data_IF_767627301900
#
_entry.id   IF_767627301900
#
_cell.length_a   1.000
_cell.length_b   1.000
_cell.length_c   1.000
_cell.angle_alpha   90.00
_cell.angle_beta   90.00
_cell.angle_gamma   90.00
#
_symmetry.space_group_name_H-M   'P 1'
#
loop_
_entity.id
_entity.type
_entity.pdbx_description
1 polymer ?
#
# COMPACT_ATOMS: atom_id res chain seq x y z
N UNK A 1 -15.37 -14.96 -58.13
CA UNK A 1 -16.52 -14.45 -56.64
C UNK A 1 -16.70 -15.86 -55.55
N UNK A 2 -15.17 -16.41 -55.60
CA UNK A 2 -15.29 -17.50 -54.15
C UNK A 2 -13.63 -17.21 -53.63
N UNK A 3 -13.06 -16.40 -53.11
CA UNK A 3 -12.08 -16.36 -52.02
C UNK A 3 -12.64 -14.91 -51.81
N UNK A 4 -13.29 -14.36 -51.40
CA UNK A 4 -13.33 -13.19 -50.03
C UNK A 4 -14.20 -14.11 -48.75
N UNK A 5 -14.97 -14.69 -48.87
CA UNK A 5 -15.53 -15.55 -47.26
C UNK A 5 -14.39 -15.74 -45.91
N UNK A 6 -13.24 -16.01 -46.19
CA UNK A 6 -12.29 -16.53 -45.20
C UNK A 6 -11.99 -15.28 -44.65
N UNK A 7 -11.70 -14.12 -44.88
CA UNK A 7 -11.25 -13.14 -44.80
C UNK A 7 -12.17 -11.91 -43.91
N UNK A 8 -13.48 -12.68 -44.14
CA UNK A 8 -14.18 -11.96 -42.92
C UNK A 8 -14.95 -12.49 -42.25
N UNK A 9 -14.58 -13.63 -41.35
CA UNK A 9 -14.91 -14.40 -40.41
C UNK A 9 -13.46 -14.25 -39.61
N UNK A 10 -12.49 -13.86 -39.81
CA UNK A 10 -11.42 -13.53 -39.15
C UNK A 10 -11.53 -12.42 -38.63
N UNK A 11 -11.80 -11.06 -39.74
CA UNK A 11 -12.29 -9.75 -39.34
C UNK A 11 -13.43 -9.76 -38.39
N UNK A 12 -14.93 -10.49 -38.20
CA UNK A 12 -15.56 -10.50 -37.14
C UNK A 12 -15.08 -10.81 -35.90
N UNK A 13 -14.25 -11.63 -35.92
CA UNK A 13 -13.70 -12.27 -34.57
C UNK A 13 -12.50 -11.46 -33.97
N UNK A 14 -11.53 -10.79 -34.40
CA UNK A 14 -11.10 -9.69 -33.94
C UNK A 14 -11.80 -8.47 -33.81
N UNK A 15 -12.67 -7.87 -34.35
CA UNK A 15 -13.50 -7.07 -33.69
C UNK A 15 -14.62 -7.38 -32.51
N UNK A 16 -15.34 -8.79 -32.43
CA UNK A 16 -15.85 -8.86 -30.87
C UNK A 16 -14.40 -9.15 -30.25
N UNK A 17 -13.20 -9.91 -30.41
CA UNK A 17 -12.03 -9.56 -29.21
C UNK A 17 -12.11 -8.30 -28.53
N UNK A 18 -11.82 -7.00 -29.63
CA UNK A 18 -11.72 -6.00 -29.38
C UNK A 18 -12.56 -5.43 -28.41
N UNK A 19 -13.75 -5.75 -29.26
CA UNK A 19 -14.92 -5.27 -28.37
C UNK A 19 -15.44 -5.80 -26.85
N UNK A 20 -14.48 -7.00 -26.70
CA UNK A 20 -14.65 -7.55 -25.46
C UNK A 20 -13.30 -6.84 -24.60
N UNK A 21 -12.58 -6.42 -24.98
CA UNK A 21 -11.51 -5.94 -24.53
C UNK A 21 -11.74 -4.37 -23.97
N UNK A 22 -12.71 -3.86 -25.20
CA UNK A 22 -13.43 -2.37 -24.97
C UNK A 22 -14.29 -2.42 -23.70
N UNK A 23 -14.95 -3.13 -23.36
CA UNK A 23 -15.91 -3.52 -22.53
C UNK A 23 -15.35 -4.27 -20.99
N UNK A 24 -14.48 -4.68 -21.09
CA UNK A 24 -14.27 -4.94 -20.04
C UNK A 24 -12.96 -4.74 -19.10
N UNK A 25 -12.20 -3.14 -19.78
CA UNK A 25 -11.54 -2.29 -19.12
C UNK A 25 -12.10 -1.01 -19.46
N UNK A 26 -12.43 -0.56 -18.40
CA UNK A 26 -13.41 0.77 -18.41
C UNK A 26 -11.78 2.43 -18.69
N UNK A 27 -10.49 1.81 -18.52
CA UNK A 27 -9.44 2.89 -18.78
C UNK A 27 -9.11 2.78 -19.91
N UNK A 28 -9.97 2.24 -21.01
CA UNK A 28 -9.79 2.77 -22.42
C UNK A 28 -10.52 3.91 -22.95
N UNK A 29 -11.59 4.02 -22.32
CA UNK A 29 -12.54 5.08 -22.31
C UNK A 29 -12.06 6.57 -22.29
N UNK A 30 -11.19 6.37 -21.32
CA UNK A 30 -10.73 8.08 -21.18
C UNK A 30 -9.32 8.35 -21.75
N UNK A 31 -8.91 7.32 -22.69
CA UNK A 31 -8.11 8.11 -23.91
C UNK A 31 -8.78 8.58 -25.08
N UNK A 32 -9.53 10.01 -25.64
CA UNK A 32 -10.05 10.45 -26.55
C UNK A 32 -8.67 10.78 -27.16
N UNK A 33 -8.24 10.17 -28.01
CA UNK A 33 -7.30 10.05 -28.89
C UNK A 33 -8.01 10.88 -30.58
N UNK A 34 -7.18 12.45 -30.25
CA UNK A 34 -7.51 13.61 -31.27
C UNK A 34 -6.54 13.20 -32.86
N UNK A 35 -6.81 12.73 -33.87
CA UNK A 35 -5.80 12.87 -34.67
C UNK A 35 -5.48 14.47 -35.06
N UNK A 36 -4.09 15.07 -34.91
CA UNK A 36 -3.90 16.02 -35.23
C UNK A 36 -2.98 15.80 -36.61
N UNK A 37 -3.76 16.56 -37.80
CA UNK A 37 -2.72 17.12 -39.12
C UNK A 37 -1.59 17.62 -39.07
N UNK A 38 -0.91 17.30 -39.82
CA UNK A 38 0.85 18.12 -39.66
C UNK A 38 1.00 18.92 -40.09
N UNK A 39 1.57 19.26 -38.80
CA UNK A 39 2.55 20.70 -38.53
C UNK A 39 2.94 20.61 -37.51
N UNK A 40 4.11 20.55 -37.72
CA UNK A 40 5.60 21.55 -37.08
C UNK A 40 5.60 20.96 -35.41
N UNK A 41 6.71 20.38 -35.20
CA UNK A 41 7.18 20.26 -33.62
C UNK A 41 8.43 21.32 -33.10
N UNK A 42 7.96 22.29 -32.25
CA UNK A 42 8.87 23.54 -31.81
C UNK A 42 9.42 23.03 -30.61
N UNK A 43 10.63 22.58 -30.24
CA UNK A 43 11.40 22.97 -28.98
C UNK A 43 11.89 21.38 -28.16
N UNK A 44 12.91 20.89 -28.80
CA UNK A 44 14.11 19.89 -28.71
C UNK A 44 15.26 20.80 -28.28
N UNK A 45 15.25 21.55 -27.08
CA UNK A 45 16.90 21.70 -27.22
C UNK A 45 17.95 20.99 -26.47
N UNK A 46 19.18 19.83 -27.25
CA UNK A 46 19.46 19.04 -26.70
C UNK A 46 20.87 20.29 -25.94
N UNK A 47 20.33 20.16 -24.48
CA UNK A 47 21.79 20.57 -23.62
C UNK A 47 22.50 19.48 -23.15
N UNK A 48 23.89 19.67 -23.86
CA UNK A 48 24.52 18.64 -23.61
C UNK A 48 25.76 18.47 -21.97
N UNK A 49 24.80 17.73 -21.51
CA UNK A 49 25.97 17.87 -19.94
C UNK A 49 25.51 16.35 -19.26
N UNK A 50 24.84 15.46 -19.77
CA UNK A 50 24.65 14.12 -18.97
C UNK A 50 26.39 13.53 -19.36
N UNK A 51 26.76 13.08 -17.67
CA UNK A 51 27.91 12.12 -17.62
C UNK A 51 27.24 10.52 -18.52
N UNK A 52 28.13 9.89 -19.32
CA UNK A 52 27.71 8.72 -19.75
C UNK A 52 27.45 7.45 -18.99
N UNK A 53 27.77 7.57 -18.01
CA UNK A 53 26.96 6.81 -16.99
C UNK A 53 25.24 7.18 -16.81
N UNK A 54 24.88 8.10 -16.50
CA UNK A 54 23.47 8.54 -16.55
C UNK A 54 22.53 8.07 -17.99
N UNK A 55 22.75 8.73 -18.86
CA UNK A 55 22.45 8.64 -20.06
C UNK A 55 22.45 6.29 -20.22
N UNK A 56 22.93 5.51 -19.88
CA UNK A 56 23.52 4.05 -19.90
C UNK A 56 22.20 3.80 -18.75
N UNK A 57 21.88 4.02 -17.93
CA UNK A 57 21.66 3.74 -16.55
C UNK A 57 20.02 3.74 -17.38
N UNK A 58 19.69 5.15 -17.75
CA UNK A 58 17.94 5.49 -18.55
C UNK A 58 17.36 4.46 -19.43
N UNK A 59 18.73 4.69 -20.40
CA UNK A 59 18.26 3.23 -21.83
C UNK A 59 18.22 1.97 -21.36
N UNK A 60 19.19 1.41 -19.78
CA UNK A 60 19.10 -0.16 -19.37
C UNK A 60 17.51 0.04 -18.79
N UNK A 61 16.80 1.00 -17.65
CA UNK A 61 15.80 1.02 -17.48
C UNK A 61 14.35 0.81 -18.32
N UNK A 62 14.52 1.59 -19.66
CA UNK A 62 13.84 1.78 -20.84
C UNK A 62 13.85 -0.20 -20.89
N UNK A 63 15.12 -0.28 -21.26
CA UNK A 63 15.03 -2.24 -21.77
C UNK A 63 14.66 -2.60 -21.32
N UNK A 64 14.57 -2.12 -19.80
CA UNK A 64 13.63 -3.36 -18.61
C UNK A 64 12.58 -3.41 -18.46
N UNK A 65 11.40 -2.21 -18.94
CA UNK A 65 10.57 -1.90 -18.90
C UNK A 65 9.53 -2.69 -20.11
N UNK A 66 10.69 -2.83 -21.17
CA UNK A 66 10.29 -3.53 -22.69
C UNK A 66 10.14 -4.89 -22.24
N UNK A 67 11.51 -4.99 -21.64
CA UNK A 67 11.23 -6.56 -21.49
C UNK A 67 10.27 -7.26 -20.59
N UNK A 68 10.17 -6.67 -19.59
CA UNK A 68 8.95 -6.90 -18.64
C UNK A 68 7.57 -6.80 -19.66
N UNK A 69 7.23 -5.89 -20.48
CA UNK A 69 6.01 -5.68 -21.17
C UNK A 69 6.32 -6.84 -22.39
N UNK A 70 7.48 -7.32 -22.72
CA UNK A 70 7.49 -8.28 -23.92
C UNK A 70 7.29 -9.99 -23.22
N UNK A 71 7.83 -9.70 -21.75
CA UNK A 71 7.53 -11.54 -21.11
C UNK A 71 6.04 -11.34 -20.75
N UNK A 72 5.21 -10.24 -20.15
CA UNK A 72 4.36 -10.26 -19.45
C UNK A 72 2.94 -10.59 -21.13
N UNK A 73 2.77 -9.93 -22.35
CA UNK A 73 2.72 -10.41 -23.56
C UNK A 73 3.18 -11.61 -24.14
N UNK A 74 4.08 -12.31 -24.08
CA UNK A 74 4.91 -13.66 -24.40
C UNK A 74 4.13 -14.83 -23.45
N UNK A 75 3.93 -14.33 -21.91
CA UNK A 75 3.20 -15.26 -20.93
C UNK A 75 1.70 -15.18 -21.59
N UNK A 76 1.54 -14.35 -21.75
CA UNK A 76 -0.14 -14.42 -21.69
C UNK A 76 -0.45 -14.85 -23.22
N UNK A 77 -0.13 -14.99 -23.81
CA UNK A 77 -0.03 -15.53 -25.16
C UNK A 77 -0.26 -17.31 -25.01
N UNK A 78 0.73 -17.66 -24.42
CA UNK A 78 1.25 -19.03 -24.01
C UNK A 78 0.37 -19.76 -23.17
N UNK A 79 -0.58 -18.76 -21.86
CA UNK A 79 -1.71 -19.18 -20.78
C UNK A 79 -2.88 -19.19 -21.87
N UNK A 80 -3.02 -18.31 -23.19
CA UNK A 80 -4.04 -18.61 -23.47
C UNK A 80 -4.16 -19.97 -24.65
N UNK A 81 -2.73 -20.11 -24.88
CA UNK A 81 -2.94 -21.40 -26.10
C UNK A 81 -2.77 -22.59 -25.09
N UNK A 82 -2.65 -22.52 -23.95
CA UNK A 82 -3.09 -23.97 -22.97
C UNK A 82 -4.32 -23.94 -22.91
N UNK A 83 -4.99 -22.86 -22.30
CA UNK A 83 -6.66 -22.56 -22.32
C UNK A 83 -7.62 -23.15 -23.58
N UNK A 84 -6.82 -22.94 -24.81
CA UNK A 84 -7.45 -23.28 -25.96
C UNK A 84 -7.00 -24.89 -26.11
N UNK A 85 -5.92 -24.90 -25.52
CA UNK A 85 -5.62 -26.30 -26.01
C UNK A 85 -6.68 -27.19 -25.31
N UNK A 86 -6.40 -26.39 -23.96
CA UNK A 86 -7.29 -27.25 -22.95
C UNK A 86 -8.87 -27.93 -23.12
N UNK A 87 -9.25 -26.86 -23.56
CA UNK A 87 -10.62 -27.40 -24.18
C UNK A 87 -10.87 -27.92 -25.37
N UNK A 88 -10.00 -27.65 -26.46
CA UNK A 88 -9.56 -28.83 -27.37
C UNK A 88 -9.55 -30.59 -27.25
N UNK A 89 -9.12 -30.54 -25.81
CA UNK A 89 -8.94 -31.97 -25.16
C UNK A 89 -10.01 -32.27 -24.48
N UNK A 90 -10.38 -31.62 -23.88
CA UNK A 90 -12.12 -31.63 -23.13
C UNK A 90 -12.93 -32.24 -24.14
N UNK A 91 -13.30 -31.50 -25.54
CA UNK A 91 -13.81 -31.53 -26.85
C UNK A 91 -13.68 -32.31 -27.55
N UNK A 92 -12.78 -33.42 -27.11
CA UNK A 92 -12.19 -34.63 -28.86
C UNK A 92 -12.96 -35.76 -28.22
N UNK A 93 -14.02 -35.87 -27.90
CA UNK A 93 -14.93 -36.90 -28.08
C UNK A 93 -14.25 -38.19 -28.87
N UNK A 94 -13.06 -38.66 -28.22
CA UNK A 94 -12.92 -39.99 -28.94
C UNK A 94 -12.00 -39.87 -30.02
N UNK A 95 -11.78 -38.76 -30.79
CA UNK A 95 -11.21 -38.45 -32.09
C UNK A 95 -9.64 -38.47 -31.58
N UNK A 96 -8.78 -39.85 -31.38
CA UNK A 96 -7.08 -39.85 -31.33
C UNK A 96 -6.57 -38.86 -32.29
N UNK A 97 -6.72 -37.98 -33.18
CA UNK A 97 -5.63 -37.38 -34.17
C UNK A 97 -6.19 -35.79 -33.39
N UNK A 98 -7.19 -35.43 -33.46
CA UNK A 98 -7.57 -34.38 -32.62
C UNK A 98 -7.13 -34.00 -30.47
N UNK A 99 -7.32 -35.34 -30.53
CA UNK A 99 -6.36 -35.41 -29.01
C UNK A 99 -5.03 -35.53 -28.97
N UNK A 100 -4.38 -35.91 -29.97
CA UNK A 100 -3.05 -35.77 -30.62
C UNK A 100 -2.52 -34.44 -30.84
N UNK A 101 -3.35 -33.50 -31.19
CA UNK A 101 -2.96 -32.42 -31.71
C UNK A 101 -3.47 -31.47 -30.60
N UNK A 102 -4.04 -32.32 -29.42
CA UNK A 102 -4.56 -30.89 -28.27
C UNK A 102 -2.95 -31.41 -27.31
N UNK A 103 -2.66 -32.23 -27.00
CA UNK A 103 -1.81 -32.68 -26.35
C UNK A 103 -0.20 -32.32 -26.73
N UNK A 104 0.04 -32.32 -28.42
CA UNK A 104 1.12 -31.51 -28.61
C UNK A 104 1.22 -29.70 -28.11
N UNK A 105 0.21 -29.51 -28.48
CA UNK A 105 -0.75 -27.82 -28.45
C UNK A 105 0.00 -27.51 -26.93
N UNK A 106 -0.49 -28.27 -25.96
CA UNK A 106 -0.30 -28.22 -24.47
C UNK A 106 1.06 -28.71 -24.52
N UNK A 107 1.80 -29.07 -24.57
CA UNK A 107 3.25 -29.19 -24.72
C UNK A 107 3.88 -28.25 -25.08
N UNK A 108 3.97 -27.52 -26.30
CA UNK A 108 4.59 -26.62 -26.41
C UNK A 108 4.28 -25.14 -26.07
N UNK A 109 3.23 -25.26 -25.80
CA UNK A 109 2.79 -23.97 -24.92
C UNK A 109 3.08 -23.98 -23.38
N UNK A 110 3.77 -25.53 -22.96
CA UNK A 110 3.93 -25.07 -21.77
C UNK A 110 5.72 -24.99 -21.66
N UNK A 111 6.25 -26.17 -22.86
CA UNK A 111 7.94 -25.43 -23.41
C UNK A 111 7.97 -23.73 -23.28
N UNK A 112 6.97 -23.16 -23.96
CA UNK A 112 7.21 -21.84 -24.57
C UNK A 112 6.99 -20.92 -23.25
N UNK A 113 6.06 -21.40 -22.13
CA UNK A 113 6.11 -20.82 -20.52
C UNK A 113 7.08 -20.48 -19.83
N UNK A 114 7.70 -21.97 -20.15
CA UNK A 114 9.06 -22.54 -19.48
C UNK A 114 10.23 -21.50 -19.87
N UNK A 115 10.63 -21.25 -21.11
CA UNK A 115 11.01 -20.79 -21.94
C UNK A 115 11.31 -19.15 -21.83
N UNK A 116 9.99 -18.51 -22.00
CA UNK A 116 10.17 -17.21 -21.50
C UNK A 116 10.25 -16.94 -19.73
N UNK A 117 10.54 -17.52 -19.17
CA UNK A 117 9.96 -17.60 -16.98
C UNK A 117 11.60 -17.75 -17.08
N UNK A 118 12.57 -18.94 -17.41
CA UNK A 118 14.19 -18.93 -17.90
C UNK A 118 14.86 -17.69 -18.11
N UNK A 119 14.22 -17.22 -19.35
CA UNK A 119 14.64 -16.34 -19.96
C UNK A 119 14.88 -14.92 -19.33
N UNK A 120 13.30 -14.55 -18.91
CA UNK A 120 13.27 -13.65 -17.79
C UNK A 120 14.36 -13.48 -16.53
N UNK A 121 14.55 -14.81 -15.99
CA UNK A 121 15.37 -14.78 -14.76
C UNK A 121 17.16 -14.74 -14.84
N UNK A 122 17.00 -14.66 -16.78
CA UNK A 122 18.56 -14.84 -17.35
C UNK A 122 18.86 -13.52 -17.35
N UNK A 123 17.72 -13.06 -18.00
CA UNK A 123 17.94 -11.19 -17.91
C UNK A 123 18.03 -10.46 -16.38
N UNK A 124 17.14 -10.49 -16.02
CA UNK A 124 17.19 -10.16 -14.41
C UNK A 124 18.44 -10.71 -13.76
N UNK A 125 19.14 -11.35 -13.92
CA UNK A 125 20.50 -11.90 -12.98
C UNK A 125 21.16 -11.26 -13.38
N UNK A 126 21.64 -11.57 -14.94
CA UNK A 126 22.87 -10.23 -15.63
C UNK A 126 22.78 -8.90 -15.44
N UNK A 127 21.27 -8.47 -14.99
CA UNK A 127 21.62 -7.11 -14.90
C UNK A 127 21.81 -6.87 -13.59
N UNK A 128 20.92 -7.44 -12.37
CA UNK A 128 21.98 -7.31 -11.02
C UNK A 128 23.47 -7.62 -10.91
N UNK A 129 24.01 -8.48 -12.05
CA UNK A 129 25.64 -8.51 -11.61
C UNK A 129 26.08 -7.32 -12.71
N UNK A 130 25.75 -6.78 -13.55
CA UNK A 130 26.55 -5.72 -13.96
C UNK A 130 26.17 -4.45 -13.05
N UNK A 131 25.33 -4.36 -12.37
CA UNK A 131 24.96 -3.13 -11.41
C UNK A 131 25.65 -3.61 -10.04
N UNK A 132 26.25 -5.00 -9.28
CA UNK A 132 26.79 -5.17 -8.45
C UNK A 132 27.81 -4.87 -7.89
N UNK A 133 28.48 -4.31 -9.29
CA UNK A 133 30.02 -3.83 -8.94
C UNK A 133 30.40 -2.52 -8.69
N UNK A 134 30.86 -1.85 -7.46
CA UNK A 134 31.41 -1.21 -7.01
C UNK A 134 31.49 -1.37 -5.25
N UNK A 135 32.06 -2.47 -4.79
CA UNK A 135 32.86 -1.72 -3.36
C UNK A 135 32.18 -1.36 -2.16
N UNK A 136 32.00 -2.57 -1.11
CA UNK A 136 31.47 -1.81 0.35
C UNK A 136 32.62 -1.01 0.61
N UNK A 137 32.20 -0.30 1.57
CA UNK A 137 32.86 0.20 3.15
C UNK A 137 32.04 0.95 3.41
N UNK A 138 31.70 0.70 4.99
CA UNK A 138 31.36 1.55 5.64
C UNK A 138 32.16 3.16 5.92
N UNK A 139 31.76 4.12 6.49
CA UNK A 139 32.08 5.40 7.46
C UNK A 139 31.01 5.91 7.84
N UNK A 140 30.91 6.00 8.82
CA UNK A 140 30.36 6.95 10.02
C UNK A 140 31.14 8.02 9.71
N UNK A 141 30.48 9.14 9.90
CA UNK A 141 31.51 10.57 9.49
C UNK A 141 30.08 11.52 9.99
N UNK A 142 30.40 12.16 10.60
CA UNK A 142 29.56 13.64 11.48
C UNK A 142 29.94 14.75 10.78
N UNK A 143 29.34 14.99 10.06
CA UNK A 143 29.78 17.23 10.14
C UNK A 143 28.73 17.81 9.48
N UNK A 144 28.50 18.90 9.61
CA UNK A 144 27.36 19.75 9.43
C UNK A 144 27.47 20.79 8.61
N UNK A 145 26.75 21.30 7.93
CA UNK A 145 26.38 22.54 7.01
C UNK A 145 27.22 23.14 5.76
N UNK A 146 26.43 22.79 4.42
CA UNK A 146 25.84 23.63 3.60
C UNK A 146 24.67 23.32 2.24
N UNK A 147 24.04 24.42 1.60
CA UNK A 147 23.31 24.01 1.04
C UNK A 147 23.72 23.71 -0.46
N UNK A 148 23.83 22.68 -1.37
CA UNK A 148 23.73 22.77 -2.70
C UNK A 148 22.74 22.34 -3.52
N UNK A 149 22.93 23.25 -4.54
CA UNK A 149 21.61 23.37 -6.02
C UNK A 149 21.50 22.48 -6.30
N UNK A 150 20.16 21.74 -6.84
CA UNK A 150 19.45 20.73 -8.47
C UNK A 150 20.25 20.40 -9.44
N UNK A 151 20.22 19.93 -9.58
CA UNK A 151 19.12 18.64 -11.00
C UNK A 151 20.18 17.15 -11.38
N UNK A 152 19.96 16.29 -11.94
CA UNK A 152 18.51 15.91 -12.53
C UNK A 152 17.99 14.62 -12.60
N UNK A 153 16.34 15.15 -12.49
CA UNK A 153 15.10 13.62 -11.93
C UNK A 153 13.94 14.12 -11.65
N UNK A 154 13.51 14.90 -12.22
CA UNK A 154 12.62 15.95 -11.48
C UNK A 154 11.32 15.09 -10.67
N UNK A 155 11.45 15.09 -9.54
CA UNK A 155 11.02 14.66 -8.80
C UNK A 155 10.10 16.18 -8.16
N UNK A 156 8.63 16.16 -8.34
CA UNK A 156 7.78 17.43 -8.16
C UNK A 156 8.56 17.55 -7.14
N UNK A 157 8.70 19.75 -6.65
CA UNK A 157 9.20 19.74 -5.49
C UNK A 157 8.30 19.75 -4.25
N UNK A 158 8.50 18.50 -3.54
CA UNK A 158 7.42 18.40 -2.55
C UNK A 158 7.24 19.64 -1.47
N UNK A 159 7.35 21.44 -1.85
CA UNK A 159 6.96 22.54 -1.08
C UNK A 159 5.63 22.34 -1.13
N UNK A 160 5.20 22.18 0.12
CA UNK A 160 3.74 22.53 0.00
C UNK A 160 3.54 24.00 -0.74
N UNK A 161 2.87 24.05 -1.15
CA UNK A 161 3.20 25.47 -2.26
C UNK A 161 2.29 26.16 -1.52
N UNK A 162 2.34 26.87 -1.15
CA UNK A 162 2.20 28.34 0.20
C UNK A 162 1.09 29.18 -1.08
N UNK A 163 -0.10 29.24 -0.92
CA UNK A 163 -0.88 29.98 -1.27
C UNK A 163 -1.83 31.20 -0.26
N UNK A 164 -1.49 32.33 -1.16
CA UNK A 164 -1.87 33.59 -0.17
C UNK A 164 -3.50 33.75 -0.55
N UNK A 165 -4.18 33.30 0.40
CA UNK A 165 -5.41 34.00 0.73
C UNK A 165 -5.78 35.63 0.36
N UNK A 166 -6.74 35.69 -0.28
CA UNK A 166 -7.62 37.18 -0.32
C UNK A 166 -7.41 37.82 1.07
N UNK A 167 -7.52 37.12 2.44
CA UNK A 167 -7.22 38.00 3.72
C UNK A 167 -5.71 38.50 3.99
N UNK A 168 -5.04 37.88 2.99
CA UNK A 168 -3.39 38.00 3.13
C UNK A 168 -2.62 37.01 3.97
N UNK A 169 -3.19 35.98 4.34
CA UNK A 169 -3.02 34.81 5.38
C UNK A 169 -2.30 34.07 4.30
N UNK A 170 -1.17 33.56 4.45
CA UNK A 170 -0.56 32.34 3.69
C UNK A 170 -1.06 31.08 4.55
N UNK A 171 -1.53 30.00 3.17
CA UNK A 171 -2.19 28.52 3.75
C UNK A 171 -1.27 27.71 3.23
N UNK A 172 -1.35 26.69 3.36
CA UNK A 172 -0.70 25.05 2.63
C UNK A 172 -1.78 25.22 1.86
N UNK A 173 -1.33 25.25 0.14
CA UNK A 173 -2.17 24.48 -0.86
C UNK A 173 -2.43 23.28 -0.72
N UNK A 174 -4.19 23.53 -0.78
CA UNK A 174 -5.49 22.47 -0.69
C UNK A 174 -5.00 21.10 -1.15
N UNK A 175 -5.92 20.10 -1.08
CA UNK A 175 -5.94 19.28 -2.03
C UNK A 175 -5.17 17.89 -1.56
N UNK A 176 -5.78 16.73 -2.53
CA UNK A 176 -5.00 15.80 -2.53
C UNK A 176 -4.07 15.60 -3.76
N UNK A 177 -2.47 15.13 -3.31
CA UNK A 177 -1.39 15.37 -4.44
C UNK A 177 -0.85 13.25 -4.41
N UNK A 178 -0.30 12.97 -4.91
CA UNK A 178 0.61 12.06 -5.00
C UNK A 178 2.14 12.53 -5.24
N UNK A 179 2.81 12.12 -4.22
CA UNK A 179 4.56 12.44 -4.26
C UNK A 179 5.15 11.65 -4.28
N UNK A 180 6.95 11.77 -4.37
CA UNK A 180 7.37 10.37 -4.29
C UNK A 180 9.09 11.27 -3.53
N UNK A 181 9.56 10.11 -3.59
CA UNK A 181 10.92 11.04 -2.96
C UNK A 181 12.05 9.50 -3.14
N UNK A 182 13.40 9.50 -3.35
CA UNK A 182 14.09 8.48 -3.93
C UNK A 182 15.04 7.84 -2.38
N UNK A 183 14.63 6.77 -2.09
CA UNK A 183 15.50 6.11 -0.55
C UNK A 183 15.97 4.82 -1.26
N UNK A 184 17.04 5.02 -0.85
CA UNK A 184 18.22 2.93 -0.60
C UNK A 184 17.84 2.78 -2.54
N UNK A 185 18.46 3.52 -3.08
CA UNK A 185 18.06 3.73 -4.97
C UNK A 185 16.83 2.96 -5.72
N UNK A 186 15.55 2.97 -4.68
CA UNK A 186 14.61 2.89 -5.13
C UNK A 186 13.31 4.64 -4.97
N UNK A 187 12.54 4.71 -5.74
CA UNK A 187 11.66 5.49 -5.73
C UNK A 187 10.43 5.42 -4.68
N UNK A 188 10.11 5.87 -3.76
CA UNK A 188 9.16 5.51 -2.94
C UNK A 188 7.80 6.78 -2.85
N UNK A 189 6.59 6.17 -3.57
CA UNK A 189 5.69 7.11 -3.67
C UNK A 189 4.52 7.18 -2.19
N UNK A 190 4.08 8.22 -1.86
CA UNK A 190 2.77 8.38 -1.32
C UNK A 190 2.11 9.37 -1.49
N UNK A 191 0.64 9.30 -0.63
CA UNK A 191 -0.44 10.42 -1.35
C UNK A 191 -0.28 11.39 0.24
N UNK A 192 -0.63 12.13 -0.29
CA UNK A 192 -1.13 13.55 1.23
C UNK A 192 -1.94 14.09 0.61
N UNK A 193 -2.92 14.81 1.80
CA UNK A 193 -4.19 15.31 1.52
C UNK A 193 -4.03 16.76 2.48
N UNK A 194 -4.33 17.50 1.91
CA UNK A 194 -4.11 19.26 2.77
C UNK A 194 -5.39 19.53 2.86
N UNK A 195 -6.10 19.90 4.10
CA UNK A 195 -7.31 20.23 3.88
C UNK A 195 -6.95 22.16 3.71
N UNK A 196 -8.48 22.33 3.48
CA UNK A 196 -8.48 24.11 3.11
C UNK A 196 -8.10 24.89 4.37
N UNK A 197 -8.04 25.33 4.56
CA UNK A 197 -7.57 26.92 5.60
C UNK A 197 -6.33 26.54 6.61
N UNK A 198 -5.23 25.23 6.10
CA UNK A 198 -4.17 25.09 7.20
C UNK A 198 -3.10 26.49 7.29
N UNK A 199 -3.13 27.31 8.36
CA UNK A 199 -2.03 28.55 7.86
C UNK A 199 -0.26 27.92 8.07
N UNK A 200 0.34 28.37 6.90
CA UNK A 200 1.08 27.66 6.86
C UNK A 200 2.16 28.94 7.43
N UNK A 201 1.36 29.79 8.43
CA UNK A 201 3.16 29.99 9.62
C UNK A 201 2.74 29.27 10.77
N UNK A 202 1.40 28.09 10.80
CA UNK A 202 1.46 27.45 11.79
C UNK A 202 2.35 25.88 11.73
N UNK A 203 2.39 25.06 12.32
CA UNK A 203 3.13 23.60 12.26
C UNK A 203 1.56 22.63 12.44
N UNK A 204 1.46 21.66 11.68
CA UNK A 204 0.09 21.10 11.68
C UNK A 204 -0.16 19.22 12.23
N UNK A 205 -0.63 18.87 13.04
CA UNK A 205 -0.64 17.20 12.96
C UNK A 205 -0.39 16.66 11.74
N UNK A 206 0.12 15.63 12.00
CA UNK A 206 0.13 13.93 10.38
C UNK A 206 -0.60 12.90 11.15
N UNK A 207 -1.71 12.68 10.69
CA UNK A 207 -1.86 11.41 10.61
C UNK A 207 -1.60 10.55 9.11
N UNK A 208 -0.99 9.92 9.36
CA UNK A 208 -0.91 8.34 8.09
C UNK A 208 -1.65 6.94 8.71
N UNK A 209 -2.21 6.70 7.34
CA UNK A 209 -2.85 5.40 7.26
C UNK A 209 -2.17 4.54 6.13
N UNK A 210 -1.54 3.37 6.83
CA UNK A 210 -1.13 2.04 6.22
C UNK A 210 -2.02 1.13 5.74
N UNK A 211 -1.77 1.09 4.31
CA UNK A 211 -2.86 0.18 3.69
C UNK A 211 -2.60 -1.79 3.81
N UNK A 212 -3.81 -2.30 3.67
CA UNK A 212 -3.13 -3.95 3.86
C UNK A 212 -2.73 -4.22 3.15
N UNK A 213 -2.13 -5.55 2.99
CA UNK A 213 -1.33 -6.22 2.02
C UNK A 213 -2.10 -6.60 0.69
N UNK A 214 -1.25 -6.27 -0.39
CA UNK A 214 -1.83 -5.97 -1.66
C UNK A 214 -2.31 -4.66 -1.98
N UNK A 215 -2.52 -3.90 -0.87
CA UNK A 215 -3.22 -2.53 -1.17
C UNK A 215 -2.45 -1.12 -1.77
N UNK A 216 -2.92 -0.25 -1.57
CA UNK A 216 -2.42 1.39 -2.46
C UNK A 216 -2.78 2.88 -1.55
N UNK A 217 -2.23 3.55 -1.36
CA UNK A 217 -2.75 4.62 -1.08
C UNK A 217 -4.34 5.04 -0.92
N UNK A 218 -4.50 4.95 -2.62
CA UNK A 218 -6.19 5.09 -2.67
C UNK A 218 -7.09 4.36 -1.77
N UNK A 219 -6.80 2.97 -2.01
CA UNK A 219 -7.33 1.96 -1.28
C UNK A 219 -7.54 2.51 0.34
N UNK A 220 -6.42 2.75 0.97
CA UNK A 220 -6.52 3.21 2.39
C UNK A 220 -7.46 4.33 2.80
N UNK A 221 -7.13 5.48 1.75
CA UNK A 221 -7.52 6.59 1.73
C UNK A 221 -9.54 6.55 1.91
N UNK A 222 -9.44 5.56 0.65
CA UNK A 222 -11.00 4.96 0.26
C UNK A 222 -12.02 4.52 1.71
N UNK A 223 -10.96 3.69 2.10
CA UNK A 223 -11.65 2.50 2.77
C UNK A 223 -11.59 3.30 4.47
N UNK A 224 -10.90 4.15 4.79
CA UNK A 224 -10.36 4.88 6.14
C UNK A 224 -11.28 6.18 6.07
N UNK A 225 -11.44 6.80 5.06
CA UNK A 225 -12.03 8.02 5.06
C UNK A 225 -11.61 9.34 5.32
N UNK A 226 -10.26 8.99 5.71
CA UNK A 226 -9.85 9.79 6.46
C UNK A 226 -9.35 11.27 6.54
N UNK A 227 -9.19 11.89 5.07
CA UNK A 227 -9.17 12.56 3.94
C UNK A 227 -10.36 13.72 4.47
N UNK A 228 -11.44 13.09 4.54
CA UNK A 228 -12.92 13.72 5.51
C UNK A 228 -12.73 14.16 6.42
N UNK A 229 -12.45 13.32 7.61
CA UNK A 229 -12.20 13.58 8.48
C UNK A 229 -11.07 15.07 9.05
N UNK A 230 -9.92 14.96 8.19
CA UNK A 230 -8.75 15.84 7.95
C UNK A 230 -9.21 17.38 7.82
N UNK A 231 -10.63 17.74 6.99
CA UNK A 231 -11.25 18.53 6.52
C UNK A 231 -11.59 19.18 7.71
N UNK A 232 -12.62 18.85 8.38
CA UNK A 232 -13.08 19.33 9.74
C UNK A 232 -12.21 18.82 10.91
N UNK A 233 -10.98 18.44 11.57
CA UNK A 233 -10.56 18.19 12.74
C UNK A 233 -8.84 18.70 12.28
N UNK A 234 -8.62 19.40 11.16
CA UNK A 234 -7.83 19.95 10.53
C UNK A 234 -6.35 19.51 10.99
N UNK A 235 -6.11 18.46 10.39
CA UNK A 235 -4.62 17.70 10.42
C UNK A 235 -4.20 17.26 8.80
N UNK A 236 -2.92 17.12 8.55
CA UNK A 236 -2.74 16.76 7.36
C UNK A 236 -2.82 14.79 7.19
N UNK A 237 -3.58 14.51 6.23
CA UNK A 237 -3.81 13.22 5.96
C UNK A 237 -2.58 12.44 5.36
N UNK A 238 -1.62 11.39 5.49
CA UNK A 238 -0.73 10.95 4.27
C UNK A 238 -1.41 9.51 4.38
N UNK A 239 -0.92 8.96 3.19
CA UNK A 239 -1.16 7.30 2.72
C UNK A 239 0.02 6.98 2.35
N UNK A 240 0.87 6.37 2.91
CA UNK A 240 2.34 6.02 2.35
C UNK A 240 2.26 4.55 1.15
N UNK A 241 2.63 4.58 0.31
CA UNK A 241 2.64 3.09 -0.18
C UNK A 241 3.51 2.15 0.04
N UNK A 242 3.19 0.95 0.16
CA UNK A 242 4.41 -0.16 0.44
C UNK A 242 5.40 -0.16 -0.94
N UNK A 243 6.27 -0.94 -0.49
CA UNK A 243 6.79 -1.70 -1.24
C UNK A 243 6.59 -2.70 -1.85
N UNK A 244 6.74 -3.37 -3.41
CA UNK A 244 5.98 -4.28 -3.78
C UNK A 244 4.54 -4.68 -3.42
N UNK A 245 4.00 -3.19 -2.97
CA UNK A 245 2.31 -3.34 -1.89
C UNK A 245 2.74 -4.25 -1.08
N UNK A 246 3.33 -4.84 -0.13
CA UNK A 246 3.78 -5.80 0.67
C UNK A 246 4.48 -4.72 2.02
N UNK A 247 4.07 -4.17 3.21
CA UNK A 247 5.19 -3.91 4.30
C UNK A 247 5.66 -5.30 4.86
N UNK A 248 7.18 -4.73 5.17
CA UNK A 248 7.88 -5.20 5.67
C UNK A 248 7.57 -5.11 6.80
N UNK A 249 6.36 -6.25 7.83
CA UNK A 249 5.60 -5.62 8.86
C UNK A 249 6.67 -6.88 10.25
N UNK A 250 7.34 -7.03 10.00
CA UNK A 250 8.34 -8.03 11.03
C UNK A 250 8.07 -9.21 11.19
N UNK A 251 6.86 -10.21 10.23
CA UNK A 251 6.73 -11.72 10.22
C UNK A 251 7.99 -11.74 8.92
N UNK A 252 8.47 -13.04 9.25
CA UNK A 252 9.47 -13.52 8.70
C UNK A 252 9.18 -14.04 7.41
N UNK A 253 8.17 -14.31 6.90
CA UNK A 253 6.99 -13.95 5.49
C UNK A 253 7.15 -13.01 4.86
N UNK A 254 6.93 -11.64 5.44
CA UNK A 254 7.20 -10.10 4.71
C UNK A 254 8.53 -9.56 4.54
N UNK A 255 9.20 -10.23 5.42
CA UNK A 255 11.12 -9.69 5.54
C UNK A 255 11.36 -9.60 3.67
N UNK A 256 12.04 -8.38 3.66
CA UNK A 256 12.54 -8.20 2.64
C UNK A 256 13.54 -7.34 2.92
N UNK A 257 14.25 -6.93 1.44
CA UNK A 257 15.53 -5.75 1.56
C UNK A 257 14.96 -4.48 1.89
N UNK A 258 13.66 -4.23 1.58
CA UNK A 258 12.87 -3.13 1.48
C UNK A 258 12.73 -2.41 3.12
N UNK A 259 13.59 -1.86 3.13
CA UNK A 259 13.26 -1.11 4.78
C UNK A 259 12.49 -0.21 4.80
N UNK A 260 10.94 -0.40 5.03
CA UNK A 260 9.49 0.33 5.16
C UNK A 260 10.34 1.20 7.03
N UNK A 261 10.39 0.91 7.57
CA UNK A 261 10.72 2.18 8.55
C UNK A 261 11.56 2.79 8.20
N UNK A 262 12.80 2.45 7.44
CA UNK A 262 13.59 3.94 7.35
C UNK A 262 12.89 4.74 6.37
N UNK A 263 11.76 4.16 5.16
CA UNK A 263 11.16 5.12 4.58
C UNK A 263 10.07 5.87 5.20
N UNK A 264 9.50 4.93 6.33
CA UNK A 264 8.30 6.01 6.92
C UNK A 264 8.81 6.71 8.07
N UNK A 265 10.28 6.75 8.65
CA UNK A 265 11.37 7.68 9.16
C UNK A 265 11.97 9.27 8.37
N UNK A 266 12.35 8.55 6.84
CA UNK A 266 12.17 9.72 5.92
C UNK A 266 11.15 10.26 5.35
N UNK A 267 10.16 10.30 5.35
CA UNK A 267 8.94 10.70 4.76
C UNK A 267 8.39 11.34 5.81
N UNK A 268 8.43 11.13 7.29
CA UNK A 268 7.82 11.97 8.53
C UNK A 268 9.28 12.98 8.26
N UNK A 269 10.62 13.51 8.07
CA UNK A 269 11.44 14.20 8.17
C UNK A 269 10.91 14.81 7.12
N UNK A 270 10.35 14.62 6.12
CA UNK A 270 10.08 15.11 4.99
C UNK A 270 9.00 16.56 5.17
N UNK A 271 8.22 15.34 5.73
CA UNK A 271 6.74 16.66 6.21
C UNK A 271 6.84 17.55 6.45
N UNK A 272 7.75 17.07 8.20
CA UNK A 272 8.39 18.23 8.85
C UNK A 272 9.26 19.11 8.03
N UNK A 273 10.00 19.07 7.41
CA UNK A 273 10.99 20.38 6.58
C UNK A 273 9.41 21.22 5.68
N UNK A 274 8.65 20.74 4.81
CA UNK A 274 8.38 21.11 3.83
C UNK A 274 6.89 21.40 3.90
N UNK A 275 5.90 20.36 5.11
CA UNK A 275 4.34 20.18 4.83
C UNK A 275 4.67 20.91 6.24
N UNK A 276 4.61 21.23 7.14
CA UNK A 276 4.72 22.25 8.55
C UNK A 276 4.06 21.39 9.26
N UNK A 277 5.00 20.15 9.37
CA UNK A 277 4.21 18.60 10.67
C UNK A 277 4.47 19.14 11.84
N UNK A 278 3.77 19.05 12.85
CA UNK A 278 4.15 19.35 13.94
C UNK A 278 5.40 17.55 14.41
N UNK A 279 6.48 17.81 14.87
CA UNK A 279 6.90 16.55 15.35
C UNK A 279 6.03 16.04 16.48
N UNK A 280 5.68 16.72 16.99
CA UNK A 280 4.99 16.42 18.43
C UNK A 280 3.48 15.44 18.38
N UNK A 281 3.04 15.64 16.96
CA UNK A 281 2.37 15.33 16.80
C UNK A 281 1.77 14.60 15.43
N UNK A 282 2.55 13.70 14.98
CA UNK A 282 2.67 12.47 14.16
C UNK A 282 2.08 11.43 14.77
N UNK A 283 1.41 10.74 14.25
CA UNK A 283 -0.03 9.89 14.40
C UNK A 283 0.12 8.68 13.07
N UNK A 284 0.19 7.38 13.15
CA UNK A 284 0.04 6.13 12.60
C UNK A 284 -1.06 5.09 12.83
N UNK A 285 -1.85 4.88 11.90
CA UNK A 285 -2.67 3.60 12.01
C UNK A 285 -3.05 3.01 10.73
N UNK A 286 -3.58 1.92 10.49
CA UNK A 286 -3.14 1.05 9.42
C UNK A 286 -3.99 -0.02 9.77
N UNK A 287 -4.37 -1.04 8.76
CA UNK A 287 -5.49 -2.23 8.31
C UNK A 287 -4.50 -3.50 8.36
N UNK A 288 -4.60 -4.60 8.86
CA UNK A 288 -4.12 -5.78 8.18
C UNK A 288 -2.66 -6.08 8.42
N UNK A 289 -2.23 -5.86 7.11
CA UNK A 289 -0.62 -6.04 7.11
C UNK A 289 0.25 -4.49 7.25
N UNK A 290 -0.92 -3.46 7.47
CA UNK A 290 -0.58 -1.93 7.45
C UNK A 290 -0.70 -1.81 8.72
N UNK A 291 -1.88 -2.76 9.31
CA UNK A 291 -1.71 -2.61 11.14
C UNK A 291 -0.59 -3.40 11.79
N UNK A 292 -0.23 -4.87 11.17
CA UNK A 292 1.40 -5.30 11.63
C UNK A 292 2.20 -3.94 11.29
N UNK A 293 2.62 -3.57 10.85
CA UNK A 293 3.07 -2.03 10.38
C UNK A 293 3.60 -1.11 10.93
N UNK A 294 2.14 -0.84 11.60
CA UNK A 294 1.64 0.22 12.91
C UNK A 294 2.56 -0.13 14.16
N UNK A 295 1.81 -1.13 14.18
CA UNK A 295 2.49 -2.18 15.41
C UNK A 295 4.56 -2.22 15.27
N UNK A 296 4.77 -2.49 14.40
CA UNK A 296 6.03 -2.50 14.56
C UNK A 296 6.82 -1.07 14.45
N UNK A 297 6.10 -0.44 14.13
CA UNK A 297 6.49 1.51 14.19
C UNK A 297 6.27 1.80 15.69
N UNK A 298 5.39 0.78 16.52
CA UNK A 298 5.25 1.31 17.92
C UNK A 298 6.45 0.73 19.08
N UNK A 299 6.61 -0.35 18.09
CA UNK A 299 7.94 -1.22 18.94
C UNK A 299 9.49 -0.48 18.30
N UNK A 300 9.47 -0.30 17.01
CA UNK A 300 11.09 0.29 16.39
C UNK A 300 10.96 1.48 16.80
N UNK A 301 10.23 2.35 16.27
CA UNK A 301 10.33 3.81 15.70
C UNK A 301 9.20 4.74 17.12
N UNK A 302 8.72 4.15 18.18
CA UNK A 302 8.00 4.76 19.03
C UNK A 302 7.53 6.43 19.80
N UNK A 303 9.26 6.53 19.46
CA UNK A 303 9.59 8.31 19.57
C UNK A 303 9.13 8.79 18.70
N UNK A 304 9.37 8.62 17.41
CA UNK A 304 8.55 9.62 16.31
C UNK A 304 7.03 9.60 16.48
N UNK A 305 6.26 8.93 17.04
CA UNK A 305 4.55 9.27 16.94
C UNK A 305 4.23 9.71 18.23
N UNK A 306 2.80 9.91 18.21
CA UNK A 306 2.35 10.69 19.39
C UNK A 306 1.62 9.38 19.61
N UNK A 307 0.67 8.49 18.27
CA UNK A 307 0.10 7.43 19.01
C UNK A 307 -0.34 6.65 17.69
N UNK A 308 -1.12 5.66 17.58
CA UNK A 308 -1.23 4.54 17.19
C UNK A 308 -2.39 3.66 16.63
N UNK A 309 -3.05 3.61 15.81
CA UNK A 309 -4.15 2.44 15.82
C UNK A 309 -4.16 1.59 14.73
N UNK A 310 -4.40 0.60 15.65
CA UNK A 310 -4.40 -0.69 14.29
C UNK A 310 -5.17 -1.64 13.97
N UNK A 311 -6.15 -2.08 13.23
CA UNK A 311 -7.45 -2.29 12.72
C UNK A 311 -6.82 -3.60 12.15
N UNK A 312 -8.01 -4.94 12.57
CA UNK A 312 -7.99 -6.55 12.19
C UNK A 312 -6.24 -7.15 11.86
N UNK A 313 -5.62 -6.43 12.88
CA UNK A 313 -4.21 -6.85 13.12
C UNK A 313 -3.68 -7.34 14.23
N UNK A 314 -3.00 -8.78 14.49
CA UNK A 314 -2.75 -9.13 15.87
C UNK A 314 -1.38 -8.52 16.01
N UNK A 315 -0.26 -8.63 17.10
CA UNK A 315 0.93 -8.97 17.05
C UNK A 315 1.68 -10.08 15.77
N UNK A 316 2.73 -9.60 14.93
CA UNK A 316 3.51 -10.69 14.42
C UNK A 316 4.12 -11.38 16.23
N UNK A 317 3.81 -12.26 15.45
CA UNK A 317 5.15 -13.58 16.37
C UNK A 317 6.38 -12.83 16.42
N UNK A 318 7.35 -12.95 17.50
CA UNK A 318 8.58 -12.47 17.05
C UNK A 318 8.80 -11.19 17.76
N UNK A 319 7.89 -9.99 17.25
CA UNK A 319 8.07 -8.51 17.23
C UNK A 319 8.43 -8.28 18.38
N UNK A 320 7.57 -8.89 19.82
CA UNK A 320 7.52 -8.48 20.86
C UNK A 320 8.55 -8.34 21.32
N UNK A 321 9.76 -9.20 20.84
CA UNK A 321 11.40 -9.38 21.42
C UNK A 321 11.98 -8.23 20.94
N UNK A 322 11.48 -7.13 19.66
CA UNK A 322 12.23 -5.79 19.30
C UNK A 322 11.93 -4.48 19.48
N UNK A 323 10.94 -4.84 20.56
CA UNK A 323 9.73 -3.71 21.32
C UNK A 323 10.83 -2.89 22.55
N UNK A 324 11.52 -3.86 22.60
CA UNK A 324 12.27 -3.02 24.17
C UNK A 324 12.88 -1.29 24.55
N UNK A 325 12.78 -0.97 23.12
CA UNK A 325 13.49 0.37 23.50
C UNK A 325 12.28 1.51 22.95
N UNK A 326 11.18 0.93 22.66
CA UNK A 326 9.66 1.82 22.82
C UNK A 326 9.40 2.53 24.41
N UNK A 327 8.64 3.51 24.30
CA UNK A 327 8.31 3.92 25.56
C UNK A 327 7.38 3.18 25.88
N UNK A 328 6.14 3.58 26.77
CA UNK A 328 4.90 3.64 26.86
C UNK A 328 4.11 3.90 25.36
N UNK A 329 3.23 3.76 24.84
CA UNK A 329 2.53 4.21 23.64
C UNK A 329 1.30 4.50 23.72
N UNK A 330 1.01 4.90 22.97
CA UNK A 330 -0.76 5.42 22.61
C UNK A 330 -1.38 4.65 21.95
N UNK A 331 -1.83 3.44 21.96
CA UNK A 331 -2.93 2.76 20.88
C UNK A 331 -4.07 1.98 21.40
N UNK A 332 -4.73 2.52 20.01
CA UNK A 332 -6.25 1.78 20.18
C UNK A 332 -6.19 0.41 18.89
N UNK A 333 -6.85 -0.29 19.27
CA UNK A 333 -7.15 -1.74 18.19
C UNK A 333 -8.22 -2.24 18.14
N UNK A 334 -8.28 -2.75 16.94
CA UNK A 334 -9.90 -3.98 16.64
C UNK A 334 -9.81 -4.57 16.29
N UNK A 335 -10.53 -5.62 16.42
CA UNK A 335 -10.99 -7.08 16.32
C UNK A 335 -11.69 -7.82 15.81
N UNK A 336 -12.06 -8.40 14.79
CA UNK A 336 -13.25 -9.44 14.90
C UNK A 336 -12.75 -10.47 15.19
N UNK A 337 -14.01 -11.15 15.69
CA UNK A 337 -13.92 -12.39 16.10
C UNK A 337 -14.43 -13.72 15.01
N UNK A 338 -14.60 -13.08 13.82
CA UNK A 338 -15.11 -14.12 12.75
C UNK A 338 -13.95 -13.74 11.45
N UNK A 339 -13.11 -12.82 11.74
CA UNK A 339 -11.90 -12.82 11.05
C UNK A 339 -11.38 -13.82 9.83
N UNK A 340 -11.54 -14.36 8.99
CA UNK A 340 -11.11 -14.91 8.07
C UNK A 340 -9.84 -15.38 7.87
N UNK A 341 -8.94 -14.37 8.13
CA UNK A 341 -7.64 -13.99 7.40
C UNK A 341 -6.71 -13.42 8.86
N UNK A 342 -7.18 -13.05 9.68
CA UNK A 342 -6.31 -12.41 10.73
C UNK A 342 -6.73 -13.37 12.02
N UNK A 343 -6.61 -14.65 12.18
CA UNK A 343 -7.20 -15.22 13.45
C UNK A 343 -7.26 -14.74 14.92
N UNK A 344 -8.54 -14.15 15.38
CA UNK A 344 -8.74 -13.31 16.63
C UNK A 344 -7.99 -14.32 17.91
N UNK A 345 -7.90 -15.74 17.51
CA UNK A 345 -7.24 -16.43 18.81
C UNK A 345 -5.53 -16.54 18.41
N UNK A 346 -5.41 -16.43 17.63
CA UNK A 346 -4.14 -16.43 17.36
C UNK A 346 -3.30 -17.35 16.46
N UNK A 347 -2.31 -17.78 15.64
CA UNK A 347 -1.75 -18.77 14.49
C UNK A 347 -1.87 -18.40 13.56
N UNK A 348 -1.50 -19.37 12.74
CA UNK A 348 -1.41 -18.89 11.50
C UNK A 348 -2.25 -18.15 10.75
N UNK A 349 -1.68 -16.81 9.96
CA UNK A 349 -2.36 -15.89 9.03
C UNK A 349 -3.14 -16.86 7.88
N UNK A 350 -4.36 -16.87 7.43
CA UNK A 350 -4.82 -17.93 6.46
C UNK A 350 -4.64 -16.60 5.14
N UNK A 351 -4.02 -17.45 4.35
CA UNK A 351 -3.93 -17.25 2.58
C UNK A 351 -4.77 -17.47 1.99
N UNK A 352 -5.10 -16.29 1.35
CA UNK A 352 -6.55 -16.80 0.31
C UNK A 352 -5.65 -16.03 -0.99
N UNK A 353 -5.12 -16.77 -2.28
CA UNK A 353 -4.46 -16.25 -2.73
C UNK A 353 -5.64 -15.87 -4.26
N UNK A 354 -6.35 -16.30 -4.11
CA UNK A 354 -7.67 -15.68 -4.53
C UNK A 354 -8.11 -13.71 -4.35
N UNK A 355 -7.50 -13.53 -3.66
CA UNK A 355 -7.43 -12.33 -3.09
C UNK A 355 -6.21 -11.51 -3.32
N UNK A 356 -5.22 -12.19 -3.53
CA UNK A 356 -3.75 -12.01 -3.11
C UNK A 356 -3.84 -11.36 -1.84
N UNK A 357 -4.27 -12.31 -0.63
CA UNK A 357 -3.92 -11.62 0.47
C UNK A 357 -3.39 -13.11 1.29
N UNK A 358 -2.51 -12.82 2.15
CA UNK A 358 -1.72 -13.11 3.37
C UNK A 358 -0.25 -13.65 2.54
N UNK A 359 0.58 -13.13 3.02
CA UNK A 359 2.04 -13.34 3.40
C UNK A 359 1.97 -14.35 4.55
N UNK A 360 1.09 -15.10 5.03
CA UNK A 360 0.97 -16.12 5.87
C UNK A 360 1.88 -15.93 7.22
N UNK A 361 2.78 -16.95 7.85
CA UNK A 361 3.15 -16.39 9.44
C UNK A 361 2.43 -16.47 10.34
N UNK A 362 2.80 -16.38 11.16
CA UNK A 362 1.91 -16.60 12.75
C UNK A 362 1.69 -15.30 13.33
N UNK A 363 0.42 -14.79 14.58
CA UNK A 363 0.40 -14.04 15.04
C UNK A 363 -0.08 -14.22 16.41
N UNK A 364 0.26 -13.43 17.72
CA UNK A 364 -0.23 -13.42 18.84
C UNK A 364 -2.08 -13.28 18.68
N UNK A 365 -2.74 -14.16 19.60
CA UNK A 365 -4.28 -13.89 20.09
C UNK A 365 -4.52 -12.42 19.48
N UNK A 366 -5.88 -12.11 19.69
CA UNK A 366 -6.21 -10.55 19.90
C UNK A 366 -6.17 -10.08 21.37
N UNK A 367 -6.42 -11.25 22.21
CA UNK A 367 -6.33 -11.13 24.00
C UNK A 367 -5.03 -10.53 24.56
N UNK A 368 -4.26 -11.97 23.65
CA UNK A 368 -2.64 -11.26 24.04
C UNK A 368 -2.21 -10.44 23.60
N UNK A 369 -2.20 -10.22 22.77
CA UNK A 369 -2.09 -8.99 21.61
C UNK A 369 -2.34 -7.29 22.65
N UNK A 370 -3.34 -7.77 23.13
CA UNK A 370 -3.61 -6.59 23.73
C UNK A 370 -3.10 -6.65 25.41
N UNK A 371 -3.01 -8.17 25.70
CA UNK A 371 -2.42 -7.91 27.32
C UNK A 371 -0.91 -7.28 27.15
N UNK A 372 -0.41 -7.92 25.79
CA UNK A 372 1.31 -7.24 25.61
C UNK A 372 1.07 -5.99 25.63
N UNK A 373 0.39 -5.16 25.32
CA UNK A 373 0.52 -3.84 25.09
C UNK A 373 -0.31 -3.08 26.48
N UNK A 374 -1.43 -3.62 26.95
CA UNK A 374 -1.39 -3.17 28.46
C UNK A 374 -0.39 -3.54 29.66
N UNK A 375 0.50 -4.58 29.39
CA UNK A 375 1.74 -5.15 30.19
C UNK A 375 2.86 -3.62 29.78
N UNK A 376 3.00 -3.57 29.06
CA UNK A 376 3.86 -2.70 28.40
C UNK A 376 3.33 -0.88 28.88
N UNK A 377 2.52 -0.69 28.63
CA UNK A 377 1.90 0.60 29.13
C UNK A 377 1.61 0.78 30.47
N UNK A 378 1.87 -0.78 31.20
CA UNK A 378 1.95 -0.65 32.61
C UNK A 378 0.21 -0.77 33.20
N UNK A 379 -0.52 -0.70 32.20
CA UNK A 379 -2.03 -0.52 32.75
C UNK A 379 -2.51 -1.49 33.58
N UNK A 380 -3.53 -1.25 34.36
CA UNK A 380 -4.42 -1.48 35.77
C UNK A 380 -5.59 -2.77 35.00
N UNK A 381 -6.51 -2.87 35.47
CA UNK A 381 -7.60 -3.60 35.07
C UNK A 381 -8.55 -3.43 33.98
N UNK A 382 -8.73 -3.90 32.50
CA UNK A 382 -9.42 -3.83 31.75
C UNK A 382 -10.82 -4.38 31.69
N UNK A 383 -11.36 -3.07 31.62
CA UNK A 383 -12.93 -2.85 31.75
C UNK A 383 -13.83 -2.61 30.69
N UNK A 384 -14.41 -3.52 30.14
CA UNK A 384 -15.66 -3.87 29.07
C UNK A 384 -16.46 -3.16 29.15
N UNK A 385 -16.97 -2.97 28.23
CA UNK A 385 -18.11 -1.87 28.02
C UNK A 385 -18.38 -2.09 26.70
N UNK A 386 -19.74 -2.65 26.60
CA UNK A 386 -20.96 -2.47 25.65
C UNK A 386 -21.15 -0.98 24.58
N UNK A 387 -20.99 -1.18 23.73
CA UNK A 387 -21.14 -0.42 22.54
C UNK A 387 -22.68 -1.07 22.10
N UNK A 388 -23.62 0.21 22.02
CA UNK A 388 -25.02 0.05 21.87
C UNK A 388 -25.33 -1.02 20.36
N UNK A 389 -25.47 -2.21 20.30
CA UNK A 389 -26.03 -2.88 18.86
C UNK A 389 -27.25 -1.93 18.44
N UNK A 390 -26.64 -0.72 17.35
CA UNK A 390 -27.71 -0.25 16.72
C UNK A 390 -27.84 -0.24 15.10
N UNK A 391 -27.82 -1.79 14.54
CA UNK A 391 -27.31 -1.69 13.57
C UNK A 391 -27.48 -3.31 13.54
N UNK A 392 -28.41 -3.72 12.15
CA UNK A 392 -28.38 -5.34 12.35
C UNK A 392 -27.57 -5.79 11.28
N UNK A 393 -26.61 -6.14 11.48
CA UNK A 393 -25.26 -6.59 10.71
C UNK A 393 -24.34 -7.91 11.02
N UNK A 394 -25.17 -8.35 11.94
CA UNK A 394 -24.82 -9.99 12.58
C UNK A 394 -23.40 -9.25 13.56
N UNK A 395 -22.75 -8.58 13.89
CA UNK A 395 -22.03 -8.14 15.24
C UNK A 395 -22.44 -7.58 16.24
N UNK A 396 -21.63 -7.30 17.29
CA UNK A 396 -21.94 -6.70 18.50
C UNK A 396 -20.54 -6.28 18.63
N UNK A 397 -20.54 -5.38 19.22
CA UNK A 397 -18.87 -4.30 19.78
C UNK A 397 -18.99 -4.43 21.00
N UNK A 398 -17.42 -5.00 22.42
CA UNK A 398 -17.46 -4.28 23.67
C UNK A 398 -16.05 -3.68 23.76
N UNK A 399 -15.86 -2.49 23.90
CA UNK A 399 -15.11 -1.46 24.18
C UNK A 399 -14.17 -1.87 25.35
N UNK A 400 -13.10 -2.23 25.37
CA UNK A 400 -12.02 -2.65 26.31
C UNK A 400 -11.51 -1.33 26.93
N UNK A 401 -11.63 -0.67 27.94
CA UNK A 401 -10.99 0.58 28.27
C UNK A 401 -9.87 -0.26 29.93
N UNK A 402 -8.83 0.73 29.45
CA UNK A 402 -8.45 0.73 31.21
C UNK A 402 -8.46 1.67 32.09
N UNK A 403 -8.47 1.41 33.64
CA UNK A 403 -8.50 2.33 34.67
C UNK A 403 -7.54 2.94 35.03
N UNK A 404 -6.22 2.65 34.38
CA UNK A 404 -5.24 3.44 34.82
C UNK A 404 -3.93 3.19 33.74
N UNK A 405 -2.95 3.67 33.45
CA UNK A 405 -1.92 3.45 32.54
C UNK A 405 -0.57 3.74 32.45
N UNK A 406 0.31 3.55 33.39
CA UNK A 406 1.44 4.40 33.64
C UNK A 406 2.45 5.22 32.98
N UNK A 407 2.45 4.78 31.58
CA UNK A 407 3.57 5.55 30.67
C UNK A 407 3.10 5.72 29.14
N UNK A 408 1.43 4.68 28.72
CA UNK A 408 0.42 5.81 28.13
C UNK A 408 -0.59 4.84 28.04
N UNK A 409 -1.45 5.07 26.84
CA UNK A 409 -2.78 4.83 26.64
C UNK A 409 -3.06 3.63 26.05
N UNK A 410 -3.85 2.76 26.43
CA UNK A 410 -4.63 1.58 25.60
C UNK A 410 -6.38 1.54 25.13
N UNK A 411 -6.65 1.48 24.01
CA UNK A 411 -8.32 1.15 24.58
C UNK A 411 -8.34 -0.28 22.85
N UNK A 412 -9.43 -1.10 23.26
CA UNK A 412 -9.59 -2.26 22.86
C UNK A 412 -11.03 -2.65 21.94
N UNK A 413 -11.40 -2.56 21.16
CA UNK A 413 -12.56 -3.08 20.01
C UNK A 413 -12.85 -4.45 19.91
N UNK A 414 -13.40 -5.49 20.67
CA UNK A 414 -13.88 -6.69 20.49
C UNK A 414 -14.99 -6.71 19.42
N UNK A 415 -15.01 -6.94 18.31
CA UNK A 415 -15.94 -6.99 17.53
C UNK A 415 -16.49 -8.72 17.07
N UNK A 416 -17.82 -9.30 17.95
CA UNK A 416 -18.36 -10.12 17.86
C UNK A 416 -19.01 -9.98 16.56
N UNK A 417 -18.68 -11.57 15.61
CA UNK A 417 -19.42 -11.55 14.40
C UNK A 417 -18.67 -10.60 13.17
N UNK A 418 -17.31 -10.18 14.10
CA UNK A 418 -16.70 -9.15 13.01
C UNK A 418 -15.42 -9.94 12.19
N UNK A 419 -15.24 -9.79 11.04
CA UNK A 419 -14.52 -9.87 9.82
C UNK A 419 -13.24 -9.10 9.73
N UNK A 420 -12.24 -9.64 8.81
CA UNK A 420 -11.21 -8.54 8.43
C UNK A 420 -11.75 -7.41 7.37
N UNK A 421 -12.40 -6.39 8.13
CA UNK A 421 -12.33 -4.97 7.84
C UNK A 421 -12.65 -4.14 8.23
N UNK A 422 -12.61 -2.90 7.75
CA UNK A 422 -12.64 -1.62 8.32
C UNK A 422 -13.45 -1.37 8.98
N UNK A 423 -14.26 -1.39 10.61
CA UNK A 423 -15.52 -0.87 10.94
C UNK A 423 -15.64 -0.18 10.66
N UNK A 424 -17.20 0.50 10.44
CA UNK A 424 -18.44 1.33 10.01
C UNK A 424 -17.41 1.62 8.52
N UNK A 425 -16.90 0.77 7.29
CA UNK A 425 -17.05 0.92 6.42
C UNK A 425 -17.93 0.07 5.25
N UNK A 426 -17.71 0.41 3.90
CA UNK A 426 -19.28 -0.71 3.04
C UNK A 426 -17.95 -1.83 2.58
N UNK A 427 -18.94 -2.55 2.58
CA UNK A 427 -18.61 -3.61 1.85
C UNK A 427 -18.39 -5.08 2.20
N UNK A 428 -19.56 -5.79 3.38
CA UNK A 428 -19.07 -7.05 3.66
C UNK A 428 -19.09 -8.02 2.71
N UNK A 429 -17.88 -8.86 2.50
CA UNK A 429 -17.95 -10.24 1.82
C UNK A 429 -17.83 -11.50 2.18
N UNK A 430 -18.32 -12.53 1.51
CA UNK A 430 -18.08 -13.46 1.85
C UNK A 430 -16.51 -14.28 2.16
N UNK A 431 -14.95 -13.11 1.79
CA UNK A 431 -13.84 -13.77 1.84
C UNK A 431 -13.43 -12.87 2.87
N UNK A 432 -14.32 -11.50 3.59
CA UNK A 432 -13.83 -10.43 4.44
C UNK A 432 -14.86 -10.67 5.75
N UNK A 433 -15.77 -11.61 6.03
CA UNK A 433 -16.67 -11.64 6.52
C UNK A 433 -17.46 -10.35 6.80
N UNK A 434 -18.40 -9.88 7.94
CA UNK A 434 -19.04 -8.93 8.46
C UNK A 434 -18.49 -7.65 8.73
N UNK A 435 -18.98 -6.49 8.27
CA UNK A 435 -18.51 -5.55 8.73
C UNK A 435 -19.47 -4.77 9.72
N UNK A 436 -18.92 -4.65 10.62
CA UNK A 436 -19.39 -3.73 12.23
C UNK A 436 -20.19 -2.13 11.85
N UNK A 437 -20.90 -1.79 11.74
CA UNK A 437 -21.73 -0.71 11.64
C UNK A 437 -21.84 0.02 12.90
N UNK A 438 -22.02 -0.09 13.67
CA UNK A 438 -22.02 0.26 15.21
C UNK A 438 -21.50 1.36 15.61
N UNK A 439 -19.83 0.99 15.28
CA UNK A 439 -18.95 1.59 15.52
C UNK A 439 -17.73 1.79 14.22
N UNK A 440 -17.56 3.75 13.89
CA UNK A 440 -16.63 3.82 13.16
C UNK A 440 -14.76 4.04 13.18
N UNK A 441 -14.54 3.06 13.30
CA UNK A 441 -13.14 2.96 13.61
C UNK A 441 -11.90 4.20 13.30
N UNK A 442 -12.46 5.04 11.85
CA UNK A 442 -11.31 6.44 11.68
C UNK A 442 -12.02 7.40 12.95
N UNK A 443 -13.56 7.75 13.58
CA UNK A 443 -13.86 8.21 14.48
C UNK A 443 -13.62 7.95 15.77
N UNK A 444 -13.25 6.31 16.30
CA UNK A 444 -12.81 6.49 17.19
C UNK A 444 -11.17 6.06 17.38
N UNK A 445 -10.53 5.87 16.32
CA UNK A 445 -8.93 6.37 15.99
C UNK A 445 -8.64 7.84 16.13
N UNK A 446 -9.72 8.64 15.58
CA UNK A 446 -9.33 10.13 15.54
C UNK A 446 -9.82 10.92 17.15
N UNK A 447 -10.62 10.41 18.04
CA UNK A 447 -11.06 10.75 19.14
C UNK A 447 -10.29 10.35 20.14
N UNK A 448 -9.50 9.18 19.96
CA UNK A 448 -8.28 8.68 20.63
C UNK A 448 -7.04 9.80 20.72
N UNK A 449 -6.88 9.78 19.38
CA UNK A 449 -5.85 10.39 19.15
C UNK A 449 -5.60 12.27 19.64
N UNK A 450 -6.88 12.60 19.33
CA UNK A 450 -7.26 13.57 20.67
C UNK A 450 -6.66 14.03 21.61
N UNK A 451 -7.61 12.91 22.67
CA UNK A 451 -6.89 12.34 23.95
C UNK A 451 -5.62 12.63 24.29
N UNK A 452 -4.74 11.78 23.06
CA UNK A 452 -3.44 11.71 23.30
C UNK A 452 -2.57 13.11 22.29
N UNK A 453 -2.76 14.32 21.92
CA UNK A 453 -2.20 15.43 21.70
C UNK A 453 -2.67 16.15 20.03
N UNK A 454 -3.79 14.86 19.19
CA UNK A 454 -3.59 15.62 18.35
C UNK A 454 -4.91 16.99 18.65
N UNK A 455 -4.46 18.00 18.40
CA UNK A 455 -4.86 19.22 18.07
C UNK A 455 -4.54 19.93 17.40
N UNK A 456 -5.14 20.97 16.82
CA UNK A 456 -5.37 21.95 15.52
C UNK A 456 -3.74 22.44 16.45
N UNK A 457 -3.23 23.78 15.69
CA UNK A 457 -2.53 24.85 16.31
C UNK A 457 -2.98 25.84 16.69
N UNK A 458 -3.34 26.30 17.65
CA UNK A 458 -3.71 27.69 18.19
C UNK A 458 -3.30 28.96 17.89
#
# INVERSE_FOLDING_TARGET
MKSLVPNIRLIISSILVLGLIYFLFPEVQAAGIPYPAPGGIPGASLSSGGTPQGAVVAFAVLLQRIADGAAALAASVAILFMVLNGARLTFAFGNSEALGKARKGLMWAAAGLVLIIFAYIVTKTVIALTYSGSDGSAVIGTDNLAPTTTTPGEIDPINGNIEVGDDGVSYLSSGQRTLSFYQQGAERTFKIYVPTGLDASKVHPVVMIFHGGNGNADSAAQLSGLSTVANTEKFIAVYPEAGDRQWNDGRATTASAIDDVAYVNTLINQLLSDWKADPTKVFAAGISNGGMMTQRLACEGGSAFAGFGSVAANLPEGLENNCAASGGVNLVMFGGTEDPIMPYDGGEITDIPALGVGAGGFVLSYPDTTEFWAARNQCGTGILTDIPDSTNDNTTVEKITYDTCALGSLEGYKITGGGHNWPGSTGASALTGNVSRDVRATNEIIDFFKRNGLSPAL
#
